data_IF_425595598336
#
_entry.id   IF_425595598336
#
_cell.length_a   1.000
_cell.length_b   1.000
_cell.length_c   1.000
_cell.angle_alpha   90.00
_cell.angle_beta   90.00
_cell.angle_gamma   90.00
#
_symmetry.space_group_name_H-M   'P 1'
#
loop_
_entity.id
_entity.type
_entity.pdbx_description
1 polymer ?
#
# COMPACT_ATOMS: atom_id res chain seq x y z
N UNK A 1 -1.48 -14.94 -2.20
CA UNK A 1 -1.45 -13.27 -1.24
C UNK A 1 -1.63 -13.40 -0.37
N UNK A 2 -0.90 -12.43 0.51
CA UNK A 2 -0.47 -12.26 2.26
C UNK A 2 -2.04 -13.19 3.20
N UNK A 3 -1.49 -14.56 3.75
CA UNK A 3 -2.34 -14.84 4.82
C UNK A 3 -2.06 -13.73 5.88
N UNK A 4 -3.23 -14.15 6.69
CA UNK A 4 -3.16 -13.04 8.35
C UNK A 4 -1.97 -13.77 9.14
N UNK A 5 -1.43 -14.80 9.19
CA UNK A 5 -0.16 -14.94 9.84
C UNK A 5 1.16 -14.75 9.19
N UNK A 6 1.03 -14.55 7.98
CA UNK A 6 2.48 -13.82 7.66
C UNK A 6 2.34 -12.41 7.98
N UNK A 7 0.85 -11.85 8.02
CA UNK A 7 0.87 -10.35 8.36
C UNK A 7 1.12 -9.98 10.18
N UNK A 8 0.43 -10.71 10.48
CA UNK A 8 0.39 -10.46 12.34
C UNK A 8 2.20 -10.70 12.54
N UNK A 9 2.72 -11.53 12.26
CA UNK A 9 4.40 -12.22 12.15
C UNK A 9 4.85 -10.60 11.95
N UNK A 10 5.20 -9.84 10.81
CA UNK A 10 5.19 -8.77 10.65
C UNK A 10 5.17 -7.60 11.36
N UNK A 11 3.59 -7.51 11.68
CA UNK A 11 3.36 -6.62 12.56
C UNK A 11 4.52 -6.84 13.66
N UNK A 12 4.52 -7.97 14.55
CA UNK A 12 5.21 -8.00 15.80
C UNK A 12 7.03 -8.13 15.46
N UNK A 13 7.15 -8.09 14.06
CA UNK A 13 8.84 -8.04 13.77
C UNK A 13 8.94 -6.86 13.63
N UNK A 14 8.65 -5.82 12.89
CA UNK A 14 8.54 -3.88 12.61
C UNK A 14 8.74 -3.28 14.00
N UNK A 15 7.83 -4.11 15.16
CA UNK A 15 8.04 -3.12 16.36
C UNK A 15 7.03 -1.71 15.99
N UNK A 16 6.53 -1.38 15.15
CA UNK A 16 6.16 -0.03 14.85
C UNK A 16 5.34 0.59 16.37
N UNK A 17 5.57 1.62 16.56
CA UNK A 17 5.58 1.96 18.09
C UNK A 17 3.96 1.83 18.87
N UNK A 18 3.54 3.02 19.82
CA UNK A 18 2.36 2.80 20.94
C UNK A 18 1.38 3.02 19.75
N UNK A 19 1.17 3.70 18.27
CA UNK A 19 0.32 4.64 18.04
C UNK A 19 -0.34 3.60 16.56
N UNK A 20 -0.06 2.12 16.82
CA UNK A 20 -0.03 0.84 15.96
C UNK A 20 -1.41 0.82 15.44
N UNK A 21 -2.13 1.84 15.03
CA UNK A 21 -3.14 1.45 14.09
C UNK A 21 -3.89 0.29 13.03
N UNK A 22 -3.33 -0.39 13.60
CA UNK A 22 -3.82 -1.72 12.57
C UNK A 22 -5.16 -1.74 12.95
N UNK A 23 -6.45 -1.52 11.97
CA UNK A 23 -7.40 -1.37 11.67
C UNK A 23 -7.97 -3.53 11.52
N UNK A 24 -7.45 -3.77 10.25
CA UNK A 24 -7.65 -4.82 9.89
C UNK A 24 -6.14 -5.24 8.70
N UNK A 25 -5.95 -7.24 8.60
CA UNK A 25 -4.66 -7.01 7.60
C UNK A 25 -5.20 -7.17 6.14
N UNK A 26 -6.64 -6.84 5.78
CA UNK A 26 -6.79 -6.31 4.31
C UNK A 26 -6.13 -5.25 3.89
N UNK A 27 -6.37 -4.44 5.24
CA UNK A 27 -5.37 -2.99 4.95
C UNK A 27 -4.00 -2.89 4.02
N UNK A 28 -3.24 -4.51 5.02
CA UNK A 28 -2.16 -4.66 4.50
C UNK A 28 -1.72 -5.29 2.93
N UNK A 29 -2.93 -6.12 2.68
CA UNK A 29 -2.61 -6.81 1.38
C UNK A 29 -3.70 -5.69 0.40
N UNK A 30 -4.42 -5.07 1.03
CA UNK A 30 -4.57 -3.41 -0.26
C UNK A 30 -3.07 -2.59 -0.88
N UNK A 31 -2.28 -2.97 0.89
CA UNK A 31 -0.77 -1.29 0.20
C UNK A 31 0.11 -2.43 -0.57
N UNK A 32 0.03 -4.14 -0.35
CA UNK A 32 0.27 -4.87 -0.76
C UNK A 32 0.54 -4.64 -2.26
N UNK A 33 -0.82 -5.07 -2.92
CA UNK A 33 -1.83 -4.68 -3.88
C UNK A 33 -0.80 -3.96 -4.80
N UNK A 34 -1.24 -2.71 -4.15
CA UNK A 34 -0.68 -1.28 -4.90
C UNK A 34 0.43 -1.16 -5.12
N UNK A 35 1.30 -1.49 -4.39
CA UNK A 35 2.74 -1.60 -4.01
C UNK A 35 3.53 -2.34 -5.49
N UNK A 36 3.33 -3.71 -5.49
CA UNK A 36 3.35 -4.53 -6.37
C UNK A 36 2.93 -4.20 -8.04
N UNK A 37 2.06 -3.09 -8.21
CA UNK A 37 2.20 -2.44 -9.37
C UNK A 37 2.81 -1.78 -9.77
N UNK A 38 3.95 -1.33 -8.27
CA UNK A 38 4.86 -0.10 -9.00
C UNK A 38 5.55 -0.84 -9.62
N UNK A 39 6.88 0.47 -10.65
CA UNK A 39 7.78 0.19 -11.27
C UNK A 39 8.72 0.51 -10.34
N UNK A 40 9.85 -0.58 -10.15
CA UNK A 40 10.45 -0.76 -9.15
C UNK A 40 12.02 -0.26 -9.77
N UNK A 41 13.00 1.21 -9.04
CA UNK A 41 13.48 1.28 -9.21
C UNK A 41 15.70 1.15 -8.25
N UNK A 42 16.61 1.19 -8.70
CA UNK A 42 17.60 0.74 -8.16
C UNK A 42 17.90 1.76 -6.72
N UNK A 43 17.52 2.85 -6.44
CA UNK A 43 17.54 3.91 -5.49
C UNK A 43 16.13 3.98 -4.89
N UNK A 44 16.82 4.43 -3.39
CA UNK A 44 15.43 4.70 -2.58
C UNK A 44 14.85 6.45 -3.35
N UNK A 45 13.21 6.19 -4.29
CA UNK A 45 12.68 7.44 -4.05
C UNK A 45 13.19 8.66 -3.01
N UNK A 46 13.81 9.83 -3.89
CA UNK A 46 13.87 10.79 -3.05
C UNK A 46 12.57 11.56 -3.04
N UNK A 47 11.61 11.15 -3.58
CA UNK A 47 10.03 11.91 -3.43
C UNK A 47 8.99 11.40 -1.97
N UNK A 48 8.92 12.42 -1.33
CA UNK A 48 8.04 11.76 0.29
C UNK A 48 7.10 11.95 -0.74
N UNK A 49 6.10 10.99 -0.89
CA UNK A 49 4.78 10.64 -0.97
C UNK A 49 3.81 10.46 0.28
N UNK A 50 3.01 10.98 0.31
CA UNK A 50 2.08 10.43 2.06
C UNK A 50 1.55 8.95 0.71
N UNK A 51 2.09 8.56 0.46
CA UNK A 51 1.69 6.93 -0.21
C UNK A 51 0.29 6.12 0.54
N UNK A 52 0.37 6.48 1.68
CA UNK A 52 -1.41 6.05 1.98
C UNK A 52 -2.46 6.46 1.47
N UNK A 53 -2.47 7.90 1.14
CA UNK A 53 -3.83 8.60 0.35
C UNK A 53 -4.01 8.47 -0.70
N UNK A 54 -2.69 7.50 -1.51
CA UNK A 54 -2.71 7.33 -2.76
C UNK A 54 -4.12 5.78 -2.69
N UNK A 55 -3.22 4.83 -1.67
CA UNK A 55 -3.75 3.86 -1.71
C UNK A 55 -5.37 3.33 -1.40
N UNK A 56 -5.68 4.60 -0.41
CA UNK A 56 -7.03 4.66 0.33
C UNK A 56 -7.92 5.01 -1.19
N UNK A 57 -7.23 5.92 -1.80
CA UNK A 57 -8.51 6.65 -2.43
C UNK A 57 -8.47 5.55 -3.78
N UNK A 58 -7.28 4.68 -4.04
CA UNK A 58 -7.42 3.32 -5.07
C UNK A 58 -8.58 2.39 -4.56
N UNK A 59 -8.14 1.70 -3.28
CA UNK A 59 -9.15 0.74 -2.80
C UNK A 59 -10.28 1.28 -1.82
N UNK A 60 -10.81 2.55 -2.10
CA UNK A 60 -11.53 3.40 -1.39
C UNK A 60 -12.03 2.68 0.31
N UNK A 61 -10.83 2.27 0.91
CA UNK A 61 -10.79 1.73 1.86
C UNK A 61 -9.48 2.49 3.09
N UNK A 62 -9.37 3.15 4.18
CA UNK A 62 -8.88 3.73 5.13
C UNK A 62 -7.34 2.67 5.34
N UNK A 63 -6.14 3.40 5.46
CA UNK A 63 -5.12 2.26 5.49
C UNK A 63 -4.27 3.50 6.13
N UNK A 64 -3.21 2.95 7.32
CA UNK A 64 -2.90 3.58 7.88
C UNK A 64 -0.98 3.61 6.89
N UNK A 65 -0.60 4.21 8.08
CA UNK A 65 1.12 4.27 7.53
C UNK A 65 2.03 2.77 7.99
N UNK A 66 1.30 2.28 8.85
CA UNK A 66 1.48 1.24 9.72
C UNK A 66 1.36 -0.25 8.97
N UNK A 67 0.67 -0.09 7.90
CA UNK A 67 0.10 -1.20 7.24
C UNK A 67 0.70 -0.72 5.64
N UNK A 68 1.24 0.41 5.35
CA UNK A 68 1.94 0.64 4.12
C UNK A 68 3.35 0.04 4.43
N UNK A 69 4.16 0.10 5.65
CA UNK A 69 5.17 -0.49 6.34
C UNK A 69 5.59 -2.12 6.55
N UNK A 70 4.29 -2.61 6.75
CA UNK A 70 4.07 -3.66 6.63
C UNK A 70 4.00 -4.59 5.55
N UNK A 71 3.30 -4.40 4.46
CA UNK A 71 3.13 -4.36 3.05
C UNK A 71 4.97 -4.22 2.53
N UNK A 72 5.41 -3.34 2.37
CA UNK A 72 6.35 -2.82 1.93
C UNK A 72 7.47 -3.74 2.45
N UNK A 73 7.73 -4.37 3.90
CA UNK A 73 8.24 -5.20 4.42
C UNK A 73 7.89 -6.81 4.02
N UNK A 74 6.79 -7.01 3.88
CA UNK A 74 6.81 -8.79 3.25
C UNK A 74 6.77 -8.30 1.63
N UNK A 75 6.97 -7.53 0.94
CA UNK A 75 7.35 -7.35 -0.14
C UNK A 75 8.62 -7.75 -0.97
N UNK A 76 9.17 -8.58 -2.02
CA UNK A 76 10.40 -8.99 -1.49
C UNK A 76 10.78 -8.27 -2.78
N UNK A 77 10.50 -7.31 -3.51
CA UNK A 77 11.18 -6.23 -4.77
C UNK A 77 11.16 -5.03 -3.75
N UNK A 78 10.13 -4.90 -2.33
CA UNK A 78 10.25 -3.30 -2.16
C UNK A 78 11.20 -2.99 -1.68
N UNK A 79 12.14 -2.17 -1.05
CA UNK A 79 12.86 -1.77 -0.41
C UNK A 79 13.35 -0.29 -0.13
N UNK A 80 13.41 -0.05 0.76
CA UNK A 80 13.64 1.37 1.59
C UNK A 80 12.96 1.76 2.78
N UNK A 81 12.70 2.68 3.56
CA UNK A 81 11.62 2.85 4.19
C UNK A 81 10.91 4.19 4.43
N UNK A 82 9.40 4.00 4.57
CA UNK A 82 8.65 5.21 4.69
C UNK A 82 8.94 6.21 5.17
N UNK A 83 8.35 7.31 4.24
CA UNK A 83 8.00 7.48 2.58
C UNK A 83 8.41 6.60 1.61
N UNK A 84 9.84 6.67 1.73
CA UNK A 84 10.91 6.46 0.81
C UNK A 84 11.14 5.36 0.41
N UNK A 85 10.29 4.39 -0.30
CA UNK A 85 10.47 3.14 -1.12
C UNK A 85 11.46 3.11 -2.35
N UNK A 86 11.78 2.45 -2.83
CA UNK A 86 12.76 2.36 -4.47
C UNK A 86 11.58 1.98 -5.79
N UNK A 87 10.36 2.71 -5.44
CA UNK A 87 9.53 2.78 -6.20
C UNK A 87 9.77 4.10 -7.56
N UNK A 88 9.61 3.94 -8.42
CA UNK A 88 9.58 5.32 -9.56
C UNK A 88 8.31 6.26 -9.49
N UNK A 89 8.68 7.80 -9.25
CA UNK A 89 7.95 8.64 -9.41
C UNK A 89 6.68 8.76 -10.17
N UNK A 90 7.27 8.36 -11.43
CA UNK A 90 5.77 7.61 -11.91
C UNK A 90 5.17 6.45 -11.83
N UNK A 91 4.33 6.96 -11.28
CA UNK A 91 3.25 5.90 -10.70
C UNK A 91 2.68 5.06 -11.83
N UNK A 92 2.27 4.14 -11.31
CA UNK A 92 1.27 2.89 -12.37
C UNK A 92 -0.29 2.97 -11.38
N UNK A 93 -0.90 3.39 -12.16
CA UNK A 93 -2.53 3.14 -11.60
C UNK A 93 -2.44 1.58 -11.88
N UNK A 94 -2.85 0.82 -10.63
CA UNK A 94 -3.16 -0.89 -10.51
C UNK A 94 -4.28 -1.11 -11.14
N UNK A 95 -4.27 -2.16 -11.67
CA UNK A 95 -5.67 -2.65 -12.06
C UNK A 95 -6.54 -3.30 -10.50
N UNK A 96 -8.11 -2.89 -10.99
CA UNK A 96 -8.67 -3.14 -10.18
C UNK A 96 -8.70 -5.14 -9.96
N UNK A 97 -8.34 -5.39 -10.66
CA UNK A 97 -8.41 -7.11 -10.30
C UNK A 97 -7.88 -7.29 -9.51
N UNK A 98 -7.06 -6.80 -8.94
CA UNK A 98 -5.61 -6.94 -7.80
C UNK A 98 -6.30 -7.24 -6.68
N UNK A 99 -7.81 -6.57 -6.31
CA UNK A 99 -8.48 -6.20 -5.07
C UNK A 99 -9.35 -7.36 -5.06
N UNK A 100 -9.77 -8.52 -6.04
CA UNK A 100 -11.09 -9.05 -6.12
C UNK A 100 -11.07 -10.16 -4.89
N UNK A 101 -9.88 -10.46 -4.02
CA UNK A 101 -10.23 -11.55 -2.94
C UNK A 101 -9.47 -10.53 -1.85
N UNK A 102 -10.09 -9.40 -1.89
CA UNK A 102 -10.18 -8.75 -0.39
C UNK A 102 -11.49 -7.79 -0.09
N UNK A 103 -11.65 -8.44 1.09
CA UNK A 103 -12.96 -8.07 1.46
C UNK A 103 -13.45 -6.84 1.82
N UNK A 104 -12.17 -5.97 2.82
CA UNK A 104 -12.31 -4.73 3.06
C UNK A 104 -12.40 -3.68 1.79
N UNK A 105 -12.30 -3.79 0.94
CA UNK A 105 -12.14 -2.91 -0.22
C UNK A 105 -13.77 -2.24 -0.65
N UNK A 106 -13.26 -1.30 -0.55
CA UNK A 106 -14.81 -0.28 -0.59
C UNK A 106 -16.08 -0.01 -0.13
N UNK A 107 -15.29 -0.42 1.24
CA UNK A 107 -16.12 -0.17 2.38
C UNK A 107 -16.35 1.20 2.86
N UNK A 108 -15.42 2.19 2.29
CA UNK A 108 -15.36 3.43 2.80
C UNK A 108 -15.48 4.04 1.55
N UNK A 109 -16.62 4.11 0.83
CA UNK A 109 -16.55 4.78 -0.49
C UNK A 109 -16.29 5.99 -0.44
N UNK A 110 -16.58 7.12 0.61
CA UNK A 110 -16.03 8.53 0.34
C UNK A 110 -14.97 9.13 -0.08
N UNK A 111 -14.01 7.58 0.39
CA UNK A 111 -12.62 7.87 -0.14
C UNK A 111 -12.28 6.99 -2.04
N UNK A 112 -12.56 6.61 -2.73
CA UNK A 112 -12.71 6.39 -3.85
C UNK A 112 -12.97 7.59 -4.42
N UNK A 113 -14.06 8.09 -4.21
CA UNK A 113 -14.69 9.28 -4.44
C UNK A 113 -13.53 10.30 -4.97
N UNK A 114 -12.39 10.65 -4.09
CA UNK A 114 -11.71 11.38 -4.14
C UNK A 114 -10.29 10.82 -4.60
N UNK A 115 -10.61 9.90 -5.47
CA UNK A 115 -9.28 8.80 -6.95
C UNK A 115 -9.38 9.54 -7.82
N UNK A 116 -8.27 9.98 -8.08
CA UNK A 116 -7.93 10.98 -9.38
C UNK A 116 -6.45 10.37 -10.39
N UNK A 117 -7.14 9.64 -10.89
CA UNK A 117 -6.19 8.60 -12.10
C UNK A 117 -5.79 9.44 -12.44
N UNK A 118 -5.38 10.85 -12.31
CA UNK A 118 -4.32 11.92 -13.14
C UNK A 118 -2.76 11.74 -12.27
N UNK A 119 -2.74 11.38 -11.20
CA UNK A 119 -1.77 11.22 -10.21
C UNK A 119 -0.65 10.12 -11.18
N UNK A 120 -1.38 9.25 -11.88
CA UNK A 120 -0.87 7.92 -12.28
C UNK A 120 -0.29 8.46 -13.78
N UNK A 121 1.30 7.79 -13.88
CA UNK A 121 1.59 8.61 -15.34
C UNK A 121 1.26 7.01 -16.62
N UNK A 122 1.57 5.90 -15.67
CA UNK A 122 1.17 4.91 -16.27
C UNK A 122 0.11 3.77 -15.85
N UNK A 123 -0.91 3.09 -16.61
CA UNK A 123 -1.70 1.78 -15.85
C UNK A 123 -1.36 0.65 -16.54
N UNK A 124 -1.92 -0.18 -15.56
CA UNK A 124 -1.27 -1.59 -15.51
C UNK A 124 -2.06 -2.35 -16.85
#
# INVERSE_FOLDING_TARGET
MLTDQEIQQAINTISIGPNNLHEHPDCVRIAYAWLDAQKKIQSACRQSYSLKHYIEKWAGRYVSESDVKVAAYLHPAIKGKYPNFNISSNLTEPCRSRLINIQEVMTQPDYHTRHDPKIYKFRE
#
